data_IF_554281664791
#
_entry.id   IF_554281664791
#
_cell.length_a   1.000
_cell.length_b   1.000
_cell.length_c   1.000
_cell.angle_alpha   90.00
_cell.angle_beta   90.00
_cell.angle_gamma   90.00
#
_symmetry.space_group_name_H-M   'P 1'
#
loop_
_entity.id
_entity.type
_entity.pdbx_description
1 polymer ?
#
# COMPACT_ATOMS: atom_id res chain seq x y z
N UNK A 1 -13.59 -15.27 -6.28
CA UNK A 1 -12.55 -14.54 -5.39
C UNK A 1 -13.13 -13.34 -6.12
N UNK A 2 -14.11 -12.08 -5.25
CA UNK A 2 -14.59 -10.67 -5.11
C UNK A 2 -13.96 -9.71 -5.08
N UNK A 3 -14.18 -8.53 -5.84
CA UNK A 3 -13.48 -7.46 -5.03
C UNK A 3 -13.96 -6.95 -3.64
N UNK A 4 -13.06 -6.59 -2.87
CA UNK A 4 -13.50 -6.38 -1.83
C UNK A 4 -13.60 -4.50 -1.74
N UNK A 5 -14.82 -3.89 -1.51
CA UNK A 5 -15.31 -2.51 -1.64
C UNK A 5 -15.50 -1.97 -2.89
N UNK A 6 -15.72 -0.52 -2.79
CA UNK A 6 -15.82 0.22 -4.30
C UNK A 6 -14.93 1.17 -5.12
N UNK A 7 -13.93 1.28 -3.82
CA UNK A 7 -12.55 1.87 -4.84
C UNK A 7 -11.23 1.44 -4.41
N UNK A 8 -10.50 2.26 -4.78
CA UNK A 8 -8.84 1.28 -5.07
C UNK A 8 -7.92 2.52 -5.06
N UNK A 9 -6.93 1.74 -4.38
CA UNK A 9 -5.54 2.75 -4.24
C UNK A 9 -4.29 1.86 -5.03
N UNK A 10 -3.88 2.28 -6.30
CA UNK A 10 -3.03 1.45 -7.19
C UNK A 10 -1.90 1.98 -7.65
N UNK A 11 -0.78 1.66 -6.96
CA UNK A 11 0.47 1.86 -7.31
C UNK A 11 1.30 1.03 -7.79
N UNK A 12 2.74 1.39 -8.81
CA UNK A 12 3.59 0.58 -9.57
C UNK A 12 4.45 1.33 -9.05
N UNK A 13 5.77 0.25 -8.78
CA UNK A 13 7.41 1.10 -8.44
C UNK A 13 8.25 -0.19 -9.13
N UNK A 14 9.62 0.11 -8.75
CA UNK A 14 10.48 -0.58 -8.97
C UNK A 14 11.27 -0.19 -7.54
N UNK A 15 11.83 -1.19 -6.95
CA UNK A 15 13.28 -0.82 -6.01
C UNK A 15 14.27 -0.77 -6.54
N UNK A 16 15.01 0.03 -5.51
CA UNK A 16 16.98 -0.09 -5.76
C UNK A 16 17.24 -1.20 -6.24
N UNK A 17 18.45 -1.46 -6.75
CA UNK A 17 19.08 -3.06 -6.68
C UNK A 17 19.63 -3.18 -5.08
N UNK A 18 19.37 -4.54 -4.78
CA UNK A 18 20.03 -4.53 -3.49
C UNK A 18 18.71 -4.44 -2.64
N UNK A 19 17.87 -3.51 -2.45
CA UNK A 19 17.15 -3.07 -1.16
C UNK A 19 15.94 -3.96 -1.28
N UNK A 20 15.33 -4.86 -2.64
CA UNK A 20 14.58 -6.01 -2.54
C UNK A 20 13.92 -6.57 -0.90
N UNK A 21 14.88 -7.36 -0.38
CA UNK A 21 14.29 -8.25 0.74
C UNK A 21 14.05 -6.75 2.07
N UNK A 22 14.73 -5.70 2.30
CA UNK A 22 14.54 -4.79 2.91
C UNK A 22 13.40 -4.11 2.92
N UNK A 23 12.72 -4.15 1.49
CA UNK A 23 11.49 -3.16 1.12
C UNK A 23 10.37 -4.34 1.20
N UNK A 24 10.29 -5.78 1.49
CA UNK A 24 10.11 -6.70 1.10
C UNK A 24 9.24 -6.35 2.62
N UNK A 25 10.21 -6.47 3.72
CA UNK A 25 10.10 -6.76 5.03
C UNK A 25 9.25 -5.31 5.50
N UNK A 26 9.47 -4.42 5.14
CA UNK A 26 9.53 -2.84 5.21
C UNK A 26 7.51 -3.09 4.94
N UNK A 27 7.42 -2.97 3.58
CA UNK A 27 6.03 -3.39 3.35
C UNK A 27 5.47 -3.85 3.41
N UNK A 28 5.96 -5.64 4.09
CA UNK A 28 4.89 -6.33 4.38
C UNK A 28 4.48 -6.22 6.02
N UNK A 29 5.51 -5.88 6.84
CA UNK A 29 5.31 -5.77 8.37
C UNK A 29 5.09 -4.46 9.24
N UNK A 30 5.43 -3.53 8.25
CA UNK A 30 4.92 -1.66 8.56
C UNK A 30 3.74 -1.41 7.52
N UNK A 31 4.24 -1.03 6.22
CA UNK A 31 3.37 0.18 5.44
C UNK A 31 2.23 -0.40 5.30
N UNK A 32 2.06 -1.59 4.40
CA UNK A 32 0.38 -2.53 4.29
C UNK A 32 0.11 -2.00 5.78
N UNK A 33 0.69 -2.32 6.84
CA UNK A 33 -0.55 -2.68 8.06
C UNK A 33 -0.89 -1.06 8.42
N UNK A 34 0.10 -0.38 8.31
CA UNK A 34 -0.02 0.99 8.37
C UNK A 34 -1.63 1.55 7.52
N UNK A 35 -2.14 1.05 6.40
CA UNK A 35 -3.30 1.31 5.91
C UNK A 35 -4.02 0.66 5.72
N UNK A 36 -3.64 -0.64 6.12
CA UNK A 36 -5.25 -1.64 6.62
C UNK A 36 -5.69 -0.80 8.15
N UNK A 37 -4.69 0.06 9.01
CA UNK A 37 -5.56 -0.03 10.12
C UNK A 37 -6.19 1.77 10.10
N UNK A 38 -6.34 1.91 8.51
CA UNK A 38 -6.67 3.09 8.63
C UNK A 38 -8.73 2.68 8.14
N UNK A 39 -9.80 3.57 8.89
CA UNK A 39 -10.80 3.11 8.76
C UNK A 39 -11.34 2.84 7.33
N UNK A 40 -11.94 2.02 6.92
CA UNK A 40 -12.40 2.09 5.36
C UNK A 40 -11.49 1.41 4.14
N UNK A 41 -10.10 1.15 5.07
CA UNK A 41 -9.27 0.33 4.29
C UNK A 41 -9.65 -1.19 4.55
N UNK A 42 -10.01 -2.40 3.45
CA UNK A 42 -10.75 -3.59 3.79
C UNK A 42 -9.37 -4.70 3.19
N UNK A 43 -8.50 -4.28 2.07
CA UNK A 43 -7.52 -5.21 1.26
C UNK A 43 -6.66 -4.90 1.23
N UNK A 44 -5.42 -5.24 1.13
CA UNK A 44 -4.01 -4.97 0.46
C UNK A 44 -3.11 -6.21 -0.04
N UNK A 45 -2.82 -5.67 -1.29
CA UNK A 45 -1.58 -7.04 -1.88
C UNK A 45 -0.94 -6.43 -2.70
N UNK A 46 0.10 -7.24 -2.49
CA UNK A 46 1.50 -6.54 -3.58
C UNK A 46 1.77 -7.91 -4.55
N UNK A 47 1.84 -7.49 -5.35
CA UNK A 47 2.26 -8.41 -6.62
C UNK A 47 3.96 -8.36 -7.15
N UNK A 48 4.53 -9.39 -7.49
CA UNK A 48 5.58 -8.70 -7.93
C UNK A 48 5.70 -9.48 -9.51
N UNK A 49 6.14 -8.66 -10.40
CA UNK A 49 6.42 -8.64 -11.70
C UNK A 49 7.42 -10.19 -12.26
N UNK A 50 6.79 -11.09 -13.01
CA UNK A 50 7.79 -12.07 -13.48
C UNK A 50 8.29 -12.13 -14.67
N UNK A 51 8.47 -11.04 -14.99
CA UNK A 51 8.85 -10.48 -16.40
C UNK A 51 9.53 -8.93 -16.44
N UNK A 52 9.27 -8.34 -17.49
CA UNK A 52 9.47 -6.86 -17.91
C UNK A 52 8.43 -5.77 -17.03
N UNK A 53 8.63 -4.89 -16.53
CA UNK A 53 8.17 -3.60 -15.92
C UNK A 53 8.58 -3.29 -14.40
N UNK A 54 7.82 -2.86 -14.06
CA UNK A 54 7.76 -2.18 -12.74
C UNK A 54 7.74 -3.38 -11.83
N UNK A 55 9.00 -3.81 -10.53
CA UNK A 55 9.43 -4.76 -9.68
C UNK A 55 7.66 -5.50 -9.16
N UNK A 56 7.20 -4.30 -8.06
CA UNK A 56 6.05 -4.54 -8.20
C UNK A 56 4.82 -4.05 -8.31
N UNK A 57 3.30 -4.23 -8.39
CA UNK A 57 2.38 -3.79 -7.96
C UNK A 57 1.34 -3.83 -6.86
N UNK A 58 1.19 -2.82 -6.32
CA UNK A 58 0.44 -2.49 -4.99
C UNK A 58 -1.00 -2.19 -5.30
N UNK A 59 -2.33 -3.13 -4.74
CA UNK A 59 -3.56 -2.58 -4.51
C UNK A 59 -3.96 -2.22 -3.15
N UNK A 60 -4.53 -1.40 -2.63
CA UNK A 60 -5.03 -1.50 -1.43
C UNK A 60 -6.73 -1.31 -2.00
N UNK A 61 -7.54 -2.20 -1.74
CA UNK A 61 -9.10 -1.79 -1.86
C UNK A 61 -9.70 -0.95 -0.71
N UNK A 62 -10.92 -0.22 -0.84
CA UNK A 62 -11.17 0.51 -0.07
C UNK A 62 -13.01 0.10 -0.37
N UNK A 63 -13.66 0.46 0.83
CA UNK A 63 -14.70 0.92 0.86
C UNK A 63 -15.54 1.40 -0.07
N UNK A 64 -15.16 2.69 -0.58
CA UNK A 64 -15.35 3.94 -1.30
C UNK A 64 -14.40 4.65 -1.24
N UNK A 65 -14.33 4.88 -2.71
CA UNK A 65 -13.40 6.16 -2.72
C UNK A 65 -12.87 7.44 -1.61
N UNK A 66 -14.08 7.88 -1.22
CA UNK A 66 -13.80 8.80 -0.90
C UNK A 66 -13.01 8.75 1.09
N UNK A 67 -13.04 8.05 0.94
CA UNK A 67 -12.01 7.25 2.45
C UNK A 67 -10.40 8.12 2.12
N UNK A 68 -10.37 8.15 0.96
CA UNK A 68 -8.63 8.63 0.54
C UNK A 68 -9.19 9.89 0.75
N UNK A 69 -9.90 10.70 1.06
CA UNK A 69 -10.31 12.03 1.66
C UNK A 69 -10.77 12.60 3.07
N UNK A 70 -10.57 11.45 3.92
CA UNK A 70 -10.82 10.89 5.04
C UNK A 70 -10.09 11.16 6.15
N UNK A 71 -9.98 12.25 7.02
CA UNK A 71 -9.17 13.02 8.32
C UNK A 71 -7.92 11.58 8.19
N UNK A 72 -8.64 10.62 8.90
CA UNK A 72 -7.85 9.56 9.13
C UNK A 72 -6.98 8.31 8.07
N UNK A 73 -7.10 8.89 7.00
CA UNK A 73 -6.18 8.62 5.89
C UNK A 73 -5.20 9.87 5.47
N UNK A 74 -5.96 11.25 5.39
CA UNK A 74 -4.71 12.57 5.64
C UNK A 74 -3.80 12.84 6.53
N UNK A 75 -4.34 12.33 7.57
CA UNK A 75 -3.16 12.20 9.08
C UNK A 75 -2.05 11.29 8.71
N UNK A 76 -2.41 10.08 8.74
CA UNK A 76 -1.88 8.92 8.22
C UNK A 76 -0.70 9.34 7.25
N UNK A 77 -1.02 9.94 6.05
CA UNK A 77 -0.43 10.27 4.38
C UNK A 77 0.45 10.85 5.12
N UNK A 78 0.64 12.45 5.89
CA UNK A 78 0.87 13.22 6.70
C UNK A 78 1.97 12.87 7.52
N UNK A 79 1.76 11.91 8.35
CA UNK A 79 2.46 11.38 9.51
C UNK A 79 2.51 10.43 9.29
N UNK A 80 3.61 9.39 8.16
CA UNK A 80 3.91 7.92 8.04
C UNK A 80 4.99 7.92 9.32
N UNK A 81 5.27 6.71 9.71
CA UNK A 81 6.12 5.53 10.42
C UNK A 81 7.41 6.66 10.10
N UNK A 82 8.30 6.07 11.21
CA UNK A 82 9.92 6.63 10.66
C UNK A 82 10.20 5.83 9.95
N UNK A 83 10.10 4.54 9.58
CA UNK A 83 10.25 3.69 8.71
C UNK A 83 9.98 4.11 7.20
N UNK A 84 8.89 4.43 7.45
CA UNK A 84 7.41 4.37 6.28
C UNK A 84 7.94 6.46 5.41
N UNK A 85 8.44 6.76 6.22
CA UNK A 85 9.21 8.37 6.00
C UNK A 85 10.17 8.76 6.22
N UNK A 86 11.25 7.82 5.99
CA UNK A 86 12.79 7.98 6.24
C UNK A 86 12.87 7.42 4.92
#
# INVERSE_FOLDING_TARGET
MGWAGSGALVAWHDVDEGREAEYLDWHSHEHMQERLAIPGFVEARRYSVAGSGPAFLILYAVVDPDVFKSEAYLERLNNPSEWTGG
#
